data_IF_517252203208
#
_entry.id   IF_517252203208
#
_cell.length_a   1.000
_cell.length_b   1.000
_cell.length_c   1.000
_cell.angle_alpha   90.00
_cell.angle_beta   90.00
_cell.angle_gamma   90.00
#
_symmetry.space_group_name_H-M   'P 1'
#
loop_
_entity.id
_entity.type
_entity.pdbx_description
1 polymer ?
#
# COMPACT_ATOMS: atom_id res chain seq x y z
N UNK A 1 7.15 42.01 -5.65
CA UNK A 1 7.75 41.56 -7.27
C UNK A 1 8.51 40.59 -6.51
N UNK A 2 7.00 39.65 -6.22
CA UNK A 2 6.85 38.41 -6.09
C UNK A 2 6.92 37.30 -7.38
N UNK A 3 8.21 36.31 -7.59
CA UNK A 3 8.44 35.05 -8.15
C UNK A 3 7.11 34.00 -8.04
N UNK A 4 6.53 34.12 -8.87
CA UNK A 4 5.52 32.87 -9.28
C UNK A 4 6.51 31.93 -9.71
N UNK A 5 6.53 31.00 -8.80
CA UNK A 5 7.19 29.55 -9.43
C UNK A 5 5.81 28.92 -10.32
N UNK A 6 6.29 29.15 -11.44
CA UNK A 6 5.89 28.07 -12.29
C UNK A 6 6.12 26.62 -12.52
N UNK A 7 5.09 25.86 -12.18
CA UNK A 7 5.52 24.49 -12.33
C UNK A 7 6.03 24.11 -14.16
N UNK A 8 7.10 23.48 -13.66
CA UNK A 8 7.72 23.00 -15.04
C UNK A 8 7.14 22.39 -16.09
N UNK A 9 6.91 22.88 -17.00
CA UNK A 9 6.18 22.79 -18.69
C UNK A 9 6.66 21.29 -18.91
N UNK A 10 7.98 21.50 -18.75
CA UNK A 10 8.99 19.89 -18.80
C UNK A 10 8.50 18.26 -18.35
N UNK A 11 7.70 18.98 -16.77
CA UNK A 11 7.32 17.66 -16.40
C UNK A 11 5.60 17.19 -16.98
N UNK A 12 5.30 18.19 -17.53
CA UNK A 12 3.71 18.02 -17.57
C UNK A 12 3.65 17.15 -18.89
N UNK A 13 4.85 17.65 -20.15
CA UNK A 13 5.33 17.25 -21.11
C UNK A 13 5.67 15.57 -21.48
N UNK A 14 6.66 14.95 -20.04
CA UNK A 14 6.77 13.91 -20.01
C UNK A 14 5.73 13.17 -19.57
N UNK A 15 5.19 13.30 -18.55
CA UNK A 15 4.05 12.40 -18.47
C UNK A 15 2.62 12.06 -19.44
N UNK A 16 2.82 13.20 -19.98
CA UNK A 16 1.47 13.22 -21.66
C UNK A 16 2.32 12.08 -22.64
N UNK A 17 3.65 12.65 -22.30
CA UNK A 17 4.44 11.68 -23.35
C UNK A 17 4.65 10.09 -23.05
N UNK A 18 4.59 9.38 -21.59
CA UNK A 18 4.77 8.23 -21.02
C UNK A 18 3.08 8.03 -21.06
N UNK A 19 1.98 8.44 -20.85
CA UNK A 19 0.57 8.24 -21.09
C UNK A 19 0.05 7.41 -22.40
N UNK A 20 1.30 7.63 -23.82
CA UNK A 20 1.10 7.16 -24.94
C UNK A 20 1.63 5.69 -25.66
N UNK A 21 1.79 5.00 -24.47
CA UNK A 21 2.08 3.41 -24.29
C UNK A 21 1.48 2.75 -23.18
N UNK A 22 0.72 1.80 -23.98
CA UNK A 22 -0.31 0.78 -23.00
C UNK A 22 0.26 -0.07 -22.63
N UNK A 23 1.36 -0.32 -22.89
CA UNK A 23 2.79 -0.99 -22.17
C UNK A 23 3.52 -0.48 -21.93
N UNK A 24 4.37 -0.43 -20.38
CA UNK A 24 5.59 -0.09 -20.31
C UNK A 24 6.14 -1.09 -19.42
N UNK A 25 7.26 -1.39 -20.54
CA UNK A 25 8.28 -2.80 -19.96
C UNK A 25 9.85 -2.39 -20.15
N UNK A 26 10.65 -2.30 -18.43
CA UNK A 26 11.66 -2.03 -17.79
C UNK A 26 12.46 -3.02 -17.37
N UNK A 27 14.19 -2.93 -18.27
CA UNK A 27 14.67 -3.75 -17.04
C UNK A 27 15.29 -2.93 -15.96
N UNK A 28 14.93 -3.23 -15.23
CA UNK A 28 15.85 -2.43 -13.71
C UNK A 28 16.95 -2.71 -13.54
N UNK A 29 17.44 -4.32 -14.00
CA UNK A 29 18.75 -5.16 -13.61
C UNK A 29 18.39 -5.98 -15.22
N UNK A 30 19.83 -6.55 -14.79
CA UNK A 30 19.90 -7.76 -16.16
C UNK A 30 18.90 -9.02 -15.77
N UNK A 31 18.19 -8.86 -14.48
CA UNK A 31 17.75 -9.90 -13.82
C UNK A 31 16.12 -9.41 -13.14
N UNK A 32 16.33 -8.49 -13.15
CA UNK A 32 14.64 -8.19 -12.51
C UNK A 32 14.22 -6.77 -13.95
N UNK A 33 12.58 -7.36 -14.57
CA UNK A 33 12.14 -7.08 -15.16
C UNK A 33 10.75 -6.42 -14.54
N UNK A 34 10.22 -4.70 -14.58
CA UNK A 34 9.20 -4.35 -14.66
C UNK A 34 8.27 -4.39 -15.89
N UNK A 35 7.50 -5.00 -15.82
CA UNK A 35 5.81 -4.68 -17.10
C UNK A 35 4.78 -3.96 -15.94
N UNK A 36 4.30 -3.05 -16.43
CA UNK A 36 3.23 -1.97 -15.84
C UNK A 36 2.65 -1.84 -17.17
N UNK A 37 1.07 -1.84 -17.14
CA UNK A 37 0.20 -1.51 -17.53
C UNK A 37 -0.89 -0.43 -16.82
N UNK A 38 -1.29 0.75 -17.30
CA UNK A 38 -2.04 1.67 -16.53
C UNK A 38 -3.39 1.36 -16.22
N UNK A 39 -3.75 1.84 -14.96
CA UNK A 39 -5.18 1.65 -14.42
C UNK A 39 -6.34 1.40 -15.69
N UNK A 40 -6.04 2.55 -16.98
CA UNK A 40 -7.34 2.76 -17.50
C UNK A 40 -7.09 1.92 -19.05
N UNK A 41 -6.34 1.20 -18.74
CA UNK A 41 -5.88 0.24 -19.93
C UNK A 41 -7.46 -0.67 -20.30
N UNK A 42 -8.12 -0.60 -21.59
CA UNK A 42 -9.21 -1.36 -22.10
C UNK A 42 -8.44 -2.58 -22.11
N UNK A 43 -9.80 -3.85 -21.73
CA UNK A 43 -9.20 -5.00 -21.53
C UNK A 43 -8.79 -6.18 -22.75
N UNK A 44 -9.45 -5.24 -24.19
CA UNK A 44 -9.04 -6.23 -24.98
C UNK A 44 -7.43 -5.50 -25.64
N UNK A 45 -7.16 -4.91 -25.17
CA UNK A 45 -5.69 -3.89 -25.66
C UNK A 45 -5.16 -4.25 -24.69
N UNK A 46 -5.58 -4.42 -23.27
CA UNK A 46 -4.39 -5.44 -22.19
C UNK A 46 -4.88 -6.82 -22.48
N UNK A 47 -5.08 -7.79 -22.76
CA UNK A 47 -5.05 -8.75 -23.36
C UNK A 47 -4.01 -8.92 -24.85
N UNK A 48 -4.26 -8.39 -25.53
CA UNK A 48 -3.29 -8.33 -26.60
C UNK A 48 -1.78 -7.93 -26.54
N UNK A 49 -1.29 -7.04 -25.35
CA UNK A 49 -0.10 -6.32 -25.34
C UNK A 49 0.14 -7.34 -24.36
N UNK A 50 -0.32 -8.12 -23.20
CA UNK A 50 0.18 -9.35 -22.33
C UNK A 50 0.71 -10.63 -22.99
N UNK A 51 -0.21 -10.93 -24.22
CA UNK A 51 -0.01 -11.71 -25.02
C UNK A 51 1.73 -11.62 -26.03
N UNK A 52 1.67 -9.91 -26.65
CA UNK A 52 2.98 -10.23 -27.23
C UNK A 52 4.06 -9.77 -25.87
N UNK A 53 3.56 -9.45 -24.97
CA UNK A 53 4.77 -9.38 -23.75
C UNK A 53 5.10 -10.76 -23.07
N UNK A 54 4.44 -12.08 -23.29
CA UNK A 54 4.51 -12.98 -23.18
C UNK A 54 4.98 -13.93 -23.98
N UNK A 55 4.42 -13.57 -25.57
CA UNK A 55 5.61 -14.03 -26.50
C UNK A 55 6.85 -13.60 -26.71
N UNK A 56 6.87 -12.05 -26.10
CA UNK A 56 8.57 -11.66 -25.76
C UNK A 56 9.75 -12.19 -24.94
N UNK A 57 9.28 -12.29 -23.84
CA UNK A 57 9.67 -12.85 -22.30
C UNK A 57 9.58 -14.81 -23.06
N UNK A 58 9.23 -15.33 -23.41
CA UNK A 58 9.74 -16.53 -24.19
C UNK A 58 10.32 -16.73 -24.93
N UNK A 59 10.60 -15.29 -26.22
CA UNK A 59 11.73 -15.53 -27.25
C UNK A 59 13.28 -15.39 -26.71
N UNK A 60 13.18 -14.61 -25.78
CA UNK A 60 14.23 -14.46 -25.35
C UNK A 60 14.88 -14.77 -23.96
N UNK A 61 14.33 -15.14 -23.19
CA UNK A 61 14.45 -15.87 -21.72
C UNK A 61 13.98 -17.95 -21.48
N UNK A 62 13.68 -17.84 -22.71
CA UNK A 62 12.76 -19.53 -22.49
C UNK A 62 12.04 -19.49 -21.44
N UNK A 63 12.67 -20.92 -20.78
CA UNK A 63 12.19 -21.30 -19.61
C UNK A 63 12.33 -20.22 -18.61
N UNK A 64 13.52 -19.56 -18.46
CA UNK A 64 14.10 -18.94 -17.25
C UNK A 64 13.91 -17.77 -16.64
N UNK A 65 12.47 -17.45 -17.06
CA UNK A 65 11.39 -16.36 -16.57
C UNK A 65 10.30 -17.07 -15.47
N UNK A 66 10.28 -16.28 -14.11
CA UNK A 66 9.20 -16.36 -13.29
C UNK A 66 8.98 -15.15 -13.00
N UNK A 67 7.41 -15.18 -13.33
CA UNK A 67 6.46 -13.59 -13.28
C UNK A 67 5.42 -14.07 -11.73
N UNK A 68 5.73 -13.09 -11.30
CA UNK A 68 5.28 -12.07 -10.08
C UNK A 68 4.10 -11.01 -10.65
N UNK A 69 3.15 -11.53 -10.28
CA UNK A 69 1.90 -11.00 -10.63
C UNK A 69 1.05 -10.07 -9.32
N UNK A 70 1.84 -8.85 -8.90
CA UNK A 70 1.57 -7.76 -8.24
C UNK A 70 0.15 -7.27 -7.82
N UNK A 71 -0.64 -7.76 -9.07
CA UNK A 71 -2.36 -7.17 -9.41
C UNK A 71 -3.08 -8.15 -9.09
N UNK A 72 -4.72 -8.16 -9.14
CA UNK A 72 -5.58 -8.99 -9.04
C UNK A 72 -5.17 -10.06 -9.92
N UNK A 73 -5.45 -11.60 -9.03
CA UNK A 73 -5.18 -12.09 -10.05
C UNK A 73 -6.05 -12.77 -10.99
N UNK A 74 -5.41 -13.07 -12.43
CA UNK A 74 -6.17 -13.25 -14.22
C UNK A 74 -5.74 -14.60 -14.32
N UNK A 75 -6.73 -15.39 -14.95
CA UNK A 75 -6.66 -16.36 -15.77
C UNK A 75 -5.87 -16.27 -16.71
N UNK A 76 -6.11 -15.20 -17.74
CA UNK A 76 -5.40 -14.91 -18.70
C UNK A 76 -3.47 -15.13 -18.86
N UNK A 77 -3.59 -14.38 -17.87
CA UNK A 77 -1.65 -14.59 -16.98
C UNK A 77 -1.39 -15.91 -16.99
N UNK A 78 -2.04 -16.73 -16.56
CA UNK A 78 -1.64 -17.97 -15.85
C UNK A 78 -1.78 -19.02 -17.12
N UNK A 79 -2.64 -18.85 -17.87
CA UNK A 79 -2.94 -18.93 -19.07
C UNK A 79 -1.44 -19.09 -19.95
N UNK A 80 -1.30 -17.72 -20.55
CA UNK A 80 0.38 -17.74 -21.19
C UNK A 80 0.83 -17.91 -20.49
N UNK A 81 0.95 -17.89 -19.38
CA UNK A 81 3.00 -18.79 -18.47
C UNK A 81 2.36 -19.51 -17.37
N UNK A 82 2.81 -20.39 -17.53
CA UNK A 82 2.26 -21.56 -16.12
C UNK A 82 3.74 -21.06 -14.80
N UNK A 83 4.79 -20.47 -15.26
CA UNK A 83 5.35 -19.93 -14.03
C UNK A 83 4.75 -18.50 -13.41
N UNK A 84 3.78 -18.71 -12.92
CA UNK A 84 3.08 -17.52 -12.23
C UNK A 84 3.18 -17.86 -10.91
N UNK A 85 3.70 -16.23 -10.06
CA UNK A 85 3.49 -16.08 -8.60
C UNK A 85 1.98 -15.21 -8.12
N UNK A 86 0.88 -15.62 -7.78
CA UNK A 86 0.42 -15.01 -7.46
C UNK A 86 0.12 -13.96 -6.18
N UNK A 87 1.21 -12.69 -6.01
CA UNK A 87 1.79 -12.04 -4.98
C UNK A 87 0.44 -10.91 -4.62
N UNK A 88 -0.48 -10.15 -5.38
CA UNK A 88 -1.17 -9.30 -5.34
C UNK A 88 -1.71 -9.00 -4.28
N UNK A 89 -2.13 -7.01 -4.77
CA UNK A 89 -2.44 -6.67 -3.16
C UNK A 89 -3.16 -5.35 -4.16
N UNK A 90 -4.64 -4.36 -3.61
CA UNK A 90 -5.22 -3.44 -3.99
C UNK A 90 -4.12 -2.17 -4.56
N UNK A 91 -4.55 -1.90 -5.95
CA UNK A 91 -3.35 -0.37 -5.99
C UNK A 91 -3.43 0.91 -5.48
N UNK A 92 -2.52 1.27 -5.08
CA UNK A 92 -2.40 2.65 -4.72
C UNK A 92 -2.26 1.72 -2.56
N UNK A 93 -2.05 0.98 -2.04
CA UNK A 93 -1.92 0.48 -0.96
C UNK A 93 -0.31 0.00 -0.66
N UNK A 94 -0.09 -0.04 0.84
CA UNK A 94 0.74 -0.69 0.85
C UNK A 94 0.39 -2.29 1.32
N UNK A 95 1.50 -3.46 0.87
CA UNK A 95 1.03 -4.71 1.13
C UNK A 95 1.23 -5.36 2.79
N UNK A 96 0.81 -5.86 3.18
CA UNK A 96 1.44 -6.45 4.21
C UNK A 96 2.99 -7.13 4.33
N UNK A 97 3.81 -7.22 5.62
CA UNK A 97 4.89 -7.58 5.59
C UNK A 97 5.54 -8.62 5.32
N UNK A 98 4.69 -9.45 5.69
CA UNK A 98 4.82 -11.56 5.60
C UNK A 98 4.97 -11.46 3.66
N UNK A 99 4.01 -10.47 3.44
CA UNK A 99 4.11 -10.57 1.70
C UNK A 99 5.02 -10.41 1.02
N UNK A 100 5.62 -9.11 2.06
CA UNK A 100 6.75 -8.72 1.04
C UNK A 100 8.35 -9.67 1.53
N UNK A 101 7.99 -10.55 2.41
CA UNK A 101 9.15 -11.05 2.86
C UNK A 101 9.48 -12.31 1.93
N UNK A 102 7.82 -12.86 1.65
CA UNK A 102 7.68 -13.70 0.56
C UNK A 102 7.86 -13.56 -0.67
N UNK A 103 7.53 -12.41 -0.94
CA UNK A 103 8.01 -12.02 -2.39
C UNK A 103 10.11 -11.39 -2.65
N UNK A 104 10.53 -11.14 -1.12
CA UNK A 104 12.06 -11.37 -1.40
C UNK A 104 12.54 -12.21 -1.37
N UNK A 105 12.21 -13.39 -0.39
CA UNK A 105 12.46 -14.64 -0.44
C UNK A 105 12.59 -15.44 -2.04
N UNK A 106 11.32 -15.47 -2.19
CA UNK A 106 11.22 -16.20 -3.83
C UNK A 106 12.01 -15.58 -5.14
N UNK A 107 12.08 -14.44 -5.03
CA UNK A 107 12.55 -13.34 -5.85
C UNK A 107 14.47 -14.23 -5.64
N UNK A 108 14.39 -13.92 -4.58
CA UNK A 108 16.22 -14.39 -4.27
C UNK A 108 16.54 -16.15 -4.37
N UNK A 109 15.39 -16.81 -4.24
CA UNK A 109 15.60 -18.62 -4.73
C UNK A 109 15.64 -18.92 -5.86
N UNK A 110 14.72 -17.70 -6.68
CA UNK A 110 14.48 -18.24 -8.33
C UNK A 110 15.77 -17.79 -8.87
N UNK A 111 16.14 -16.51 -8.32
CA UNK A 111 17.88 -15.95 -8.93
C UNK A 111 19.01 -16.99 -8.97
N UNK A 112 19.00 -17.41 -7.30
CA UNK A 112 20.22 -17.84 -7.03
C UNK A 112 19.98 -19.39 -7.01
N UNK A 113 19.08 -19.89 -7.87
CA UNK A 113 18.96 -21.42 -8.70
C UNK A 113 19.36 -21.58 -9.95
N UNK A 114 19.60 -20.82 -10.84
CA UNK A 114 20.04 -20.38 -12.10
C UNK A 114 21.06 -19.01 -12.53
N UNK A 115 22.32 -18.65 -12.93
CA UNK A 115 21.98 -17.04 -12.89
C UNK A 115 21.57 -16.87 -14.17
N UNK A 116 21.14 -17.58 -15.25
CA UNK A 116 20.15 -16.37 -16.28
C UNK A 116 18.60 -16.84 -15.99
N UNK A 117 18.03 -17.13 -14.87
CA UNK A 117 16.83 -17.13 -14.28
C UNK A 117 16.59 -15.38 -13.81
N UNK A 118 15.54 -14.93 -14.57
CA UNK A 118 14.66 -13.82 -14.63
C UNK A 118 13.74 -13.44 -13.74
N UNK A 119 13.67 -12.85 -13.11
CA UNK A 119 12.16 -12.06 -12.07
C UNK A 119 11.30 -11.34 -13.19
N UNK A 120 10.15 -11.45 -13.41
CA UNK A 120 9.04 -10.48 -14.38
C UNK A 120 8.40 -10.33 -13.12
N UNK A 121 8.07 -8.74 -12.53
CA UNK A 121 7.15 -7.99 -11.54
C UNK A 121 6.08 -7.30 -12.94
N UNK A 122 5.07 -7.89 -12.50
CA UNK A 122 3.52 -7.37 -13.80
C UNK A 122 2.85 -6.73 -12.69
N UNK A 123 2.26 -5.56 -13.18
CA UNK A 123 1.25 -4.90 -12.31
C UNK A 123 0.38 -4.02 -13.54
N UNK A 124 -0.69 -3.90 -12.87
CA UNK A 124 -1.82 -2.67 -13.24
C UNK A 124 -2.49 -2.18 -12.87
N UNK A 125 -2.07 -0.51 -12.88
CA UNK A 125 -2.20 0.43 -12.34
C UNK A 125 -1.09 1.33 -12.16
N UNK A 126 -0.76 1.86 -11.05
CA UNK A 126 0.11 2.37 -10.47
C UNK A 126 1.54 2.11 -9.78
N UNK A 127 2.77 2.18 -10.64
CA UNK A 127 3.67 1.66 -10.22
C UNK A 127 4.46 1.22 -8.97
N UNK A 128 3.46 1.84 -7.71
CA UNK A 128 3.68 1.76 -6.33
C UNK A 128 4.22 0.65 -5.99
N UNK A 129 2.98 -0.55 -6.42
CA UNK A 129 3.38 -1.81 -6.05
C UNK A 129 4.95 -2.38 -6.49
N UNK A 130 5.07 -2.65 -7.48
CA UNK A 130 6.47 -2.94 -7.84
C UNK A 130 7.67 -2.22 -7.61
N UNK A 131 7.33 -0.61 -6.93
CA UNK A 131 8.48 -0.02 -6.40
C UNK A 131 8.63 -0.11 -4.89
N UNK A 132 7.59 -0.90 -4.06
CA UNK A 132 7.71 -1.73 -3.32
C UNK A 132 7.97 -2.87 -2.92
N UNK A 133 8.20 -3.63 -3.83
CA UNK A 133 8.81 -4.80 -4.47
C UNK A 133 10.78 -4.66 -4.28
N UNK A 134 10.52 -3.70 -5.36
CA UNK A 134 12.14 -3.56 -5.77
C UNK A 134 12.64 -3.06 -4.56
N UNK A 135 12.11 -1.74 -3.86
CA UNK A 135 12.70 -1.29 -2.89
C UNK A 135 13.02 -2.14 -1.31
N UNK A 136 12.20 -3.15 -1.21
CA UNK A 136 12.17 -4.13 -0.36
C UNK A 136 13.31 -5.51 -0.58
N UNK A 137 13.17 -5.36 -1.86
CA UNK A 137 14.24 -6.82 -2.50
C UNK A 137 15.62 -6.05 -2.25
N UNK A 138 15.91 -4.45 -2.46
CA UNK A 138 17.19 -3.72 -2.44
C UNK A 138 17.65 -3.85 -1.51
N UNK A 139 16.88 -3.66 -0.10
CA UNK A 139 17.14 -3.83 1.06
C UNK A 139 17.74 -4.91 2.10
N UNK A 140 16.74 -5.85 1.32
CA UNK A 140 16.84 -7.38 1.31
C UNK A 140 18.23 -8.30 1.07
N UNK A 141 18.79 -7.48 0.01
CA UNK A 141 20.21 -7.96 -1.15
C UNK A 141 21.41 -7.35 -0.02
N UNK A 142 21.25 -6.83 0.26
CA UNK A 142 21.99 -5.29 1.00
C UNK A 142 22.35 -6.28 2.68
N UNK A 143 21.18 -6.97 3.02
CA UNK A 143 21.39 -7.58 4.15
C UNK A 143 21.99 -9.16 4.05
N UNK A 144 21.90 -9.84 3.02
CA UNK A 144 21.65 -11.16 2.65
C UNK A 144 23.52 -11.39 1.97
N UNK A 145 23.93 -10.05 2.21
CA UNK A 145 25.87 -10.14 1.82
C UNK A 145 26.39 -10.61 0.59
N UNK A 146 25.17 -10.36 -0.47
CA UNK A 146 25.33 -10.60 -1.90
C UNK A 146 26.29 -9.39 -2.49
N UNK A 147 28.11 -9.29 -2.16
CA UNK A 147 29.01 -8.36 -2.44
C UNK A 147 28.86 -7.72 -3.42
N UNK A 148 28.63 -8.70 -4.71
CA UNK A 148 28.96 -8.48 -5.89
C UNK A 148 27.55 -7.46 -6.37
N UNK A 149 26.68 -7.18 -6.07
CA UNK A 149 25.32 -6.51 -6.27
C UNK A 149 25.60 -4.97 -6.47
N UNK A 150 26.91 -4.23 -6.57
CA UNK A 150 26.12 -2.83 -6.63
C UNK A 150 25.90 -2.41 -7.50
N UNK A 151 26.33 -2.43 -8.95
CA UNK A 151 25.42 -2.11 -10.04
C UNK A 151 23.53 -2.09 -10.13
N UNK A 152 23.07 -3.54 -9.33
CA UNK A 152 22.14 -3.69 -9.18
C UNK A 152 21.23 -2.71 -8.43
N UNK A 153 22.10 -2.58 -7.65
CA UNK A 153 21.25 -1.42 -6.24
C UNK A 153 21.61 -0.26 -6.85
N UNK A 154 22.40 0.14 -7.42
CA UNK A 154 22.27 1.39 -8.09
C UNK A 154 21.40 1.76 -8.89
N UNK A 155 20.88 0.59 -9.86
CA UNK A 155 20.04 0.78 -10.76
C UNK A 155 18.78 0.65 -10.15
N UNK A 156 18.46 -0.55 -9.10
CA UNK A 156 16.94 -0.42 -8.47
C UNK A 156 16.53 0.52 -7.60
N UNK A 157 18.08 1.21 -7.19
CA UNK A 157 17.53 2.81 -6.39
C UNK A 157 17.17 3.81 -7.70
N UNK A 158 17.54 3.97 -8.61
CA UNK A 158 17.47 4.86 -9.94
C UNK A 158 16.08 4.77 -10.39
N UNK A 159 15.89 3.40 -10.30
CA UNK A 159 14.32 2.66 -10.97
C UNK A 159 13.46 3.93 -9.55
N UNK A 160 13.60 3.10 -8.58
CA UNK A 160 12.43 3.75 -7.61
C UNK A 160 12.67 5.45 -7.46
N UNK A 161 13.97 6.42 -7.40
CA UNK A 161 13.83 7.85 -7.62
C UNK A 161 13.16 7.66 -9.00
N UNK A 162 13.40 7.70 -10.18
CA UNK A 162 13.01 8.09 -11.35
C UNK A 162 11.63 7.67 -11.52
N UNK A 163 11.29 6.47 -11.48
CA UNK A 163 10.01 5.73 -11.92
C UNK A 163 8.93 5.73 -10.38
N UNK A 164 9.19 5.49 -9.06
CA UNK A 164 8.16 5.50 -8.20
C UNK A 164 7.76 6.46 -7.37
N UNK A 165 9.18 6.92 -7.40
CA UNK A 165 8.70 8.29 -5.75
C UNK A 165 7.74 9.43 -6.45
N UNK A 166 7.55 9.83 -7.76
CA UNK A 166 6.73 11.24 -8.43
C UNK A 166 4.89 10.52 -7.71
N UNK A 167 5.06 9.10 -8.20
CA UNK A 167 3.95 8.25 -7.85
C UNK A 167 3.08 7.09 -6.52
N UNK A 168 4.31 7.23 -6.09
CA UNK A 168 4.55 6.37 -4.81
C UNK A 168 3.44 6.83 -3.64
N UNK A 169 2.66 6.62 -3.18
CA UNK A 169 1.58 6.88 -1.40
C UNK A 169 2.83 6.72 -0.57
N UNK A 170 2.52 7.85 0.09
CA UNK A 170 3.29 7.97 1.65
C UNK A 170 3.28 7.02 2.26
N UNK A 171 2.47 5.80 2.24
CA UNK A 171 1.82 4.56 3.39
C UNK A 171 2.61 3.39 3.08
N UNK A 172 2.99 3.52 1.63
CA UNK A 172 4.23 2.57 0.62
C UNK A 172 5.58 2.83 0.74
N UNK A 173 5.71 4.33 0.82
CA UNK A 173 7.29 4.65 1.00
C UNK A 173 7.43 4.09 2.78
N UNK A 174 6.48 4.72 3.72
CA UNK A 174 6.45 4.48 5.23
C UNK A 174 7.01 2.75 5.41
N UNK A 175 6.15 1.98 4.65
CA UNK A 175 6.79 0.32 4.79
C UNK A 175 7.96 -0.05 4.27
N UNK A 176 8.65 0.65 3.16
CA UNK A 176 10.23 0.37 2.92
C UNK A 176 10.82 0.84 3.52
N UNK A 177 10.93 2.60 3.89
CA UNK A 177 12.02 3.06 4.48
C UNK A 177 11.80 2.72 5.82
N UNK A 178 10.83 2.93 6.63
CA UNK A 178 10.42 3.02 8.30
C UNK A 178 10.93 1.59 8.82
N UNK A 179 9.65 0.91 8.28
CA UNK A 179 9.49 -0.41 9.17
C UNK A 179 10.14 -1.75 8.71
N UNK A 180 10.70 -1.92 7.13
CA UNK A 180 11.09 -3.29 6.85
C UNK A 180 12.55 -3.52 7.70
N UNK A 181 13.09 -2.43 8.02
CA UNK A 181 14.70 -2.07 8.81
C UNK A 181 14.74 -2.86 10.02
N UNK A 182 13.32 -2.16 10.73
CA UNK A 182 13.20 -1.83 11.88
C UNK A 182 12.04 -3.21 13.05
N UNK A 183 12.27 -4.15 12.51
CA UNK A 183 10.82 -4.82 12.65
C UNK A 183 10.97 -5.57 14.20
N UNK A 184 10.07 -5.33 15.20
CA UNK A 184 9.72 -5.89 16.43
C UNK A 184 8.59 -5.76 16.71
N UNK A 185 8.17 -6.39 17.73
CA UNK A 185 6.66 -7.03 17.61
C UNK A 185 6.46 -5.65 19.33
N UNK A 186 5.18 -5.12 18.83
CA UNK A 186 4.61 -4.23 20.01
C UNK A 186 2.52 -4.42 19.26
N UNK A 187 2.40 -4.53 20.94
CA UNK A 187 0.84 -4.35 21.13
C UNK A 187 0.59 -3.28 21.55
N UNK A 188 -0.17 -2.47 21.03
CA UNK A 188 -1.00 -1.24 21.50
C UNK A 188 -2.53 -1.01 21.00
N UNK A 189 -3.19 -0.57 21.82
CA UNK A 189 -4.11 0.06 22.31
C UNK A 189 -4.75 1.20 21.37
N UNK A 190 -5.65 1.49 20.49
CA UNK A 190 -5.80 3.11 19.84
C UNK A 190 -6.77 3.65 20.00
N UNK A 191 -7.04 4.99 20.61
CA UNK A 191 -7.60 5.86 20.85
C UNK A 191 -7.37 7.29 19.81
N UNK A 192 -7.73 7.58 18.36
CA UNK A 192 -7.59 8.58 17.79
C UNK A 192 -7.59 9.98 18.11
N UNK A 193 -6.92 11.04 17.95
CA UNK A 193 -6.93 12.30 18.06
C UNK A 193 -6.68 13.02 16.86
N UNK A 194 -8.52 13.76 15.77
CA UNK A 194 -8.01 14.17 14.56
C UNK A 194 -8.14 15.82 15.03
N UNK A 195 -7.09 16.49 13.94
CA UNK A 195 -6.71 17.77 13.80
C UNK A 195 -7.70 18.51 12.87
N UNK A 196 -7.28 20.06 12.73
CA UNK A 196 -8.63 20.49 12.08
C UNK A 196 -8.47 19.68 10.36
N UNK A 197 -9.72 19.59 9.96
CA UNK A 197 -10.06 19.33 8.52
C UNK A 197 -11.00 20.56 8.36
N UNK A 198 -10.27 21.53 7.27
CA UNK A 198 -10.88 22.57 6.48
C UNK A 198 -11.15 22.63 5.24
N UNK A 199 -12.21 22.57 5.38
CA UNK A 199 -12.41 21.80 3.37
C UNK A 199 -13.30 23.40 2.96
N UNK A 200 -12.65 23.66 2.39
CA UNK A 200 -13.12 24.74 0.57
C UNK A 200 -13.69 24.45 -0.25
N UNK A 201 -15.43 23.90 -0.10
CA UNK A 201 -15.92 24.07 -1.04
C UNK A 201 -17.41 24.50 -0.50
N UNK A 202 -17.26 25.95 -1.47
CA UNK A 202 -18.90 26.65 -1.69
C UNK A 202 -19.80 26.39 -0.85
N UNK A 203 -20.34 25.67 -0.02
CA UNK A 203 -21.20 25.75 1.28
C UNK A 203 -21.57 24.69 1.65
N UNK A 204 -21.15 25.04 3.60
CA UNK A 204 -21.50 24.78 4.83
C UNK A 204 -20.72 23.29 5.04
N UNK A 205 -19.70 23.00 5.92
CA UNK A 205 -19.18 22.12 7.16
C UNK A 205 -19.20 21.09 6.29
N UNK A 206 -18.32 20.28 7.40
CA UNK A 206 -17.98 18.49 6.94
C UNK A 206 -18.59 17.81 8.08
N UNK A 207 -18.62 16.44 7.49
CA UNK A 207 -19.29 15.63 7.80
C UNK A 207 -18.38 14.40 7.79
N UNK A 208 -17.74 13.84 8.96
CA UNK A 208 -15.95 13.31 9.06
C UNK A 208 -16.51 12.37 9.43
N UNK A 209 -16.04 10.27 8.78
CA UNK A 209 -16.82 9.16 9.94
C UNK A 209 -15.13 8.37 9.75
N UNK A 210 -14.58 7.93 10.39
CA UNK A 210 -13.63 7.03 10.44
C UNK A 210 -13.50 5.79 10.53
N UNK A 211 -12.84 4.59 9.94
CA UNK A 211 -12.98 3.63 9.54
C UNK A 211 -11.59 3.05 9.48
N UNK A 212 -11.24 1.66 10.56
CA UNK A 212 -9.92 1.33 10.83
C UNK A 212 -10.16 0.09 10.66
N UNK A 213 -8.80 -0.67 9.60
CA UNK A 213 -8.93 -1.86 9.22
C UNK A 213 -7.97 -2.79 9.98
N UNK A 214 -8.08 -3.79 10.25
CA UNK A 214 -6.31 -4.63 10.27
C UNK A 214 -6.79 -5.55 9.44
N UNK A 215 -5.49 -5.85 8.54
CA UNK A 215 -4.95 -6.86 7.19
C UNK A 215 -6.50 -6.88 6.56
N UNK A 216 -6.60 -5.86 6.38
CA UNK A 216 -8.04 -5.51 5.66
C UNK A 216 -9.25 -5.65 5.13
N UNK A 217 -9.12 -6.18 6.95
CA UNK A 217 -10.55 -6.43 7.57
C UNK A 217 -11.11 -5.07 8.34
N UNK A 218 -12.28 -4.41 8.11
CA UNK A 218 -13.03 -3.50 8.98
C UNK A 218 -13.33 -4.24 10.48
N UNK A 219 -12.22 -3.58 10.94
CA UNK A 219 -12.24 -3.66 12.82
C UNK A 219 -13.10 -2.48 13.61
N UNK A 220 -13.55 -1.64 13.00
CA UNK A 220 -14.04 -0.55 13.53
C UNK A 220 -14.27 0.82 12.86
N UNK A 221 -16.03 1.22 13.11
CA UNK A 221 -16.71 2.45 12.12
C UNK A 221 -17.09 3.36 13.00
N UNK A 222 -16.64 4.78 13.18
CA UNK A 222 -17.20 5.38 14.29
C UNK A 222 -18.77 6.35 13.81
N UNK A 223 -19.18 7.00 14.77
CA UNK A 223 -20.45 7.66 13.91
C UNK A 223 -19.94 8.49 13.06
N UNK A 224 -21.08 9.72 12.26
CA UNK A 224 -20.68 10.79 11.93
C UNK A 224 -20.54 11.93 12.46
N UNK A 225 -19.95 12.64 12.13
CA UNK A 225 -19.30 13.95 12.97
C UNK A 225 -19.67 15.24 12.25
N UNK A 226 -20.78 15.85 12.69
CA UNK A 226 -21.57 17.00 11.74
C UNK A 226 -20.70 18.09 12.45
N UNK A 227 -19.92 18.77 11.46
CA UNK A 227 -18.54 20.31 12.00
C UNK A 227 -19.52 21.39 10.97
N UNK A 228 -19.66 22.29 12.04
CA UNK A 228 -20.29 23.87 11.33
C UNK A 228 -19.27 24.38 11.00
N UNK A 229 -18.84 24.72 9.91
CA UNK A 229 -18.12 25.77 9.10
C UNK A 229 -17.15 27.06 9.61
N UNK A 230 -16.57 26.79 11.23
CA UNK A 230 -15.84 27.55 11.44
C UNK A 230 -14.47 27.33 11.38
N UNK A 231 -13.50 28.44 11.09
CA UNK A 231 -12.09 28.06 10.20
C UNK A 231 -11.55 27.32 10.81
N UNK A 232 -11.29 26.87 12.22
CA UNK A 232 -10.30 26.65 13.05
C UNK A 232 -10.88 25.26 14.26
N UNK A 233 -11.84 24.04 13.15
CA UNK A 233 -12.67 22.81 14.41
C UNK A 233 -11.35 21.88 14.30
N UNK A 234 -10.55 21.69 15.21
CA UNK A 234 -10.22 20.14 16.16
C UNK A 234 -11.30 18.84 16.20
N UNK A 235 -11.38 17.66 15.59
CA UNK A 235 -12.24 16.90 15.63
C UNK A 235 -11.54 15.63 16.45
N UNK A 236 -11.93 15.40 17.90
CA UNK A 236 -11.73 14.47 18.67
C UNK A 236 -12.70 13.11 18.25
N UNK A 237 -11.88 12.08 17.42
CA UNK A 237 -12.80 10.44 17.68
C UNK A 237 -12.69 9.88 18.21
N UNK A 238 -13.08 9.52 19.60
CA UNK A 238 -12.98 9.14 20.79
C UNK A 238 -12.97 7.51 20.37
N UNK A 239 -12.41 6.80 20.92
CA UNK A 239 -13.07 4.95 20.42
C UNK A 239 -13.29 4.55 21.58
N UNK A 240 -14.60 4.03 22.25
CA UNK A 240 -14.65 3.12 23.30
C UNK A 240 -15.76 2.08 23.08
N UNK A 241 -15.12 1.31 23.59
CA UNK A 241 -14.39 0.98 24.69
C UNK A 241 -12.70 0.90 23.34
N UNK A 242 -12.01 0.72 23.96
CA UNK A 242 -10.54 0.70 23.33
C UNK A 242 -10.34 -0.30 22.26
N UNK A 243 -10.09 0.36 21.12
CA UNK A 243 -9.68 -1.30 20.32
C UNK A 243 -8.15 -1.50 20.10
N UNK A 244 -8.31 -2.59 20.76
CA UNK A 244 -7.18 -3.41 20.31
C UNK A 244 -6.46 -3.61 18.74
N UNK A 245 -5.65 -3.28 18.62
CA UNK A 245 -4.71 -3.28 17.56
C UNK A 245 -3.49 -4.16 17.51
N UNK A 246 -3.31 -5.11 16.10
CA UNK A 246 -2.38 -5.43 15.80
C UNK A 246 -1.48 -5.81 14.78
N UNK A 247 -0.76 -5.43 14.71
CA UNK A 247 -0.18 -5.71 12.72
C UNK A 247 -0.26 -4.51 11.77
N UNK A 248 -0.19 -4.71 10.72
CA UNK A 248 -0.98 -3.97 9.64
C UNK A 248 -2.50 -3.27 9.65
N UNK A 249 -2.01 -1.85 9.98
CA UNK A 249 -3.58 -1.15 10.20
C UNK A 249 -3.63 -0.24 9.04
N UNK A 250 -4.77 -0.09 8.29
CA UNK A 250 -5.25 1.15 7.66
C UNK A 250 -6.57 1.87 7.94
N UNK A 251 -6.36 2.92 7.46
CA UNK A 251 -7.28 4.23 8.04
C UNK A 251 -7.63 4.96 7.48
N UNK A 252 -9.13 5.39 6.95
CA UNK A 252 -9.44 6.10 6.17
C UNK A 252 -10.47 7.12 6.81
N UNK A 253 -10.77 8.05 6.54
CA UNK A 253 -11.90 8.70 7.21
C UNK A 253 -12.27 9.42 5.61
N UNK A 254 -13.55 9.84 5.58
CA UNK A 254 -14.55 10.21 4.81
C UNK A 254 -15.27 11.42 4.74
N UNK A 255 -15.74 11.95 4.28
CA UNK A 255 -16.74 12.78 3.91
C UNK A 255 -18.25 12.51 3.49
N UNK A 256 -18.98 12.15 4.32
CA UNK A 256 -20.46 11.47 4.13
C UNK A 256 -21.22 13.25 2.90
N UNK A 257 -21.35 13.25 2.17
CA UNK A 257 -22.20 13.99 1.37
C UNK A 257 -23.31 14.47 2.14
N UNK A 258 -24.01 15.43 2.02
CA UNK A 258 -25.23 15.99 2.68
C UNK A 258 -26.36 15.38 1.25
N UNK A 259 -27.29 14.38 1.81
CA UNK A 259 -28.40 14.33 0.86
C UNK A 259 -27.84 13.33 -0.21
N UNK A 260 -27.23 12.85 -0.18
CA UNK A 260 -26.11 11.95 -1.56
C UNK A 260 -25.87 10.29 -0.91
N UNK A 261 -26.00 9.55 -1.50
CA UNK A 261 -25.08 7.86 -1.55
C UNK A 261 -23.93 8.07 -2.16
N UNK A 262 -23.32 9.07 -1.76
CA UNK A 262 -21.85 9.20 -2.04
C UNK A 262 -20.81 9.45 -0.59
N UNK A 263 -19.47 8.88 -0.70
CA UNK A 263 -18.35 9.28 0.15
C UNK A 263 -17.46 9.79 -0.74
N UNK A 264 -16.77 10.77 0.30
CA UNK A 264 -15.59 11.17 -0.58
C UNK A 264 -14.24 10.94 0.27
N UNK A 265 -13.14 9.86 0.18
CA UNK A 265 -12.14 9.92 0.86
C UNK A 265 -11.50 11.53 1.06
N UNK A 266 -11.64 11.85 2.49
CA UNK A 266 -10.88 12.96 3.19
C UNK A 266 -9.04 12.35 3.01
N UNK A 267 -8.66 11.34 3.89
CA UNK A 267 -7.22 10.88 4.13
C UNK A 267 -7.55 9.24 4.17
N UNK A 268 -6.37 8.65 3.99
CA UNK A 268 -5.82 7.68 4.24
C UNK A 268 -4.57 7.53 4.62
N UNK A 269 -4.13 6.42 5.89
CA UNK A 269 -2.76 6.00 6.00
C UNK A 269 -3.10 4.80 6.49
N UNK A 270 -1.44 4.10 6.26
CA UNK A 270 -1.37 2.88 6.63
C UNK A 270 -0.20 2.58 7.54
N UNK A 271 -0.14 2.28 8.48
CA UNK A 271 0.99 2.11 9.82
C UNK A 271 0.86 0.59 10.03
N UNK A 272 1.82 -0.19 10.76
CA UNK A 272 2.34 -1.14 11.35
C UNK A 272 2.35 -1.12 12.88
N UNK A 273 1.61 -1.55 13.55
CA UNK A 273 2.02 -1.14 15.27
C UNK A 273 3.32 -1.23 15.68
N UNK A 274 4.43 -2.11 15.07
CA UNK A 274 5.89 -2.06 15.24
C UNK A 274 6.17 -0.53 15.45
N UNK A 275 5.60 0.58 14.55
CA UNK A 275 6.17 1.50 14.56
C UNK A 275 5.69 2.81 15.69
N UNK A 276 5.08 2.15 16.42
CA UNK A 276 4.63 3.20 17.82
C UNK A 276 5.63 2.95 18.92
N UNK A 277 6.13 4.29 19.41
CA UNK A 277 7.04 4.38 20.43
C UNK A 277 6.49 4.93 21.35
N UNK A 278 6.10 6.29 21.46
CA UNK A 278 5.57 6.84 22.36
C UNK A 278 4.15 7.32 22.35
N UNK A 279 3.56 5.91 22.69
CA UNK A 279 2.32 6.15 22.71
C UNK A 279 0.80 7.09 21.88
N UNK A 280 1.86 7.56 21.02
CA UNK A 280 1.60 8.31 19.60
C UNK A 280 2.49 8.07 18.65
N UNK A 281 1.31 8.70 17.92
CA UNK A 281 1.88 9.16 16.09
C UNK A 281 1.09 10.33 15.49
N UNK A 282 1.82 11.00 14.91
CA UNK A 282 1.50 11.59 14.30
C UNK A 282 1.76 11.81 12.75
N UNK A 283 0.87 11.88 11.39
CA UNK A 283 0.97 11.72 10.68
C UNK A 283 0.45 13.82 9.76
N UNK A 284 1.48 14.18 9.21
CA UNK A 284 1.14 15.68 8.19
C UNK A 284 0.52 15.45 7.04
N UNK A 285 0.48 16.66 6.25
CA UNK A 285 -0.35 16.06 4.93
C UNK A 285 0.69 15.59 4.07
N UNK A 286 1.81 15.39 4.09
CA UNK A 286 2.65 14.88 3.03
C UNK A 286 3.14 13.49 3.35
N UNK A 287 2.31 13.09 4.57
CA UNK A 287 2.81 11.67 5.03
C UNK A 287 0.99 10.75 5.27
N UNK A 288 -0.12 11.72 4.69
CA UNK A 288 -1.37 10.63 4.24
C UNK A 288 -1.55 10.97 2.76
N UNK A 289 -2.10 9.80 2.69
CA UNK A 289 -2.46 8.92 1.24
C UNK A 289 -3.54 10.07 0.80
N UNK A 290 -3.14 10.24 -0.42
CA UNK A 290 -4.43 10.78 -1.49
C UNK A 290 -4.55 12.46 -1.25
N UNK A 291 -3.82 12.66 0.59
CA UNK A 291 -3.91 14.04 0.50
C UNK A 291 -2.95 15.26 0.19
N UNK A 292 -1.90 14.69 0.51
CA UNK A 292 -0.49 15.29 -0.74
C UNK A 292 -0.51 16.20 -2.14
N UNK A 293 -1.70 15.53 -2.72
CA UNK A 293 -2.25 16.24 -4.39
C UNK A 293 -3.41 16.95 -3.67
N UNK A 294 -3.89 16.99 -2.65
CA UNK A 294 -5.46 17.70 -2.12
C UNK A 294 -5.27 19.47 -1.50
N UNK A 295 -5.71 20.38 -2.27
CA UNK A 295 -5.45 21.38 -2.02
C UNK A 295 -6.46 21.96 -0.95
N UNK A 296 -7.83 20.94 -0.80
CA UNK A 296 -8.59 20.88 0.05
C UNK A 296 -8.15 20.50 1.01
N UNK A 297 -7.49 19.55 1.69
CA UNK A 297 -6.38 19.18 3.03
C UNK A 297 -5.59 20.22 3.35
N UNK A 298 -5.61 21.12 4.47
CA UNK A 298 -4.91 22.02 4.77
C UNK A 298 -3.26 21.85 5.07
N UNK A 299 -2.85 22.56 4.77
CA UNK A 299 -1.04 22.64 4.91
C UNK A 299 -0.43 22.06 6.45
N UNK A 300 -1.11 22.67 6.96
CA UNK A 300 -1.44 22.38 8.65
C UNK A 300 -1.83 21.21 9.02
N UNK A 301 -2.61 21.04 8.35
CA UNK A 301 -3.59 19.65 8.69
C UNK A 301 -2.57 18.96 9.14
N UNK A 302 -2.86 17.51 10.26
CA UNK A 302 -2.24 16.37 10.63
C UNK A 302 -3.28 15.92 10.80
N UNK A 303 -2.90 14.71 11.61
CA UNK A 303 -3.81 13.39 12.13
C UNK A 303 -3.45 12.67 13.01
N UNK A 304 -3.69 12.26 14.11
CA UNK A 304 -2.67 11.82 15.66
C UNK A 304 -3.55 10.76 16.33
N UNK A 305 -2.69 9.76 16.27
CA UNK A 305 -3.01 8.76 16.87
C UNK A 305 -2.69 8.62 18.90
N UNK A 306 -3.44 8.56 19.66
CA UNK A 306 -3.05 8.18 20.91
C UNK A 306 -3.31 7.07 20.72
N UNK A 307 -2.31 6.44 21.69
CA UNK A 307 -2.43 5.29 21.90
C UNK A 307 -2.34 4.55 23.55
N UNK A 308 -3.12 3.55 24.16
CA UNK A 308 -2.74 3.06 25.45
C UNK A 308 -2.28 2.12 25.88
N UNK A 309 -1.63 1.59 26.95
CA UNK A 309 -1.07 -0.40 27.35
C UNK A 309 -2.88 -0.84 27.58
N UNK A 310 -3.80 -0.37 27.85
CA UNK A 310 -4.76 -0.62 28.35
C UNK A 310 -6.22 -0.14 27.84
N UNK A 311 -7.69 -0.95 27.69
CA UNK A 311 -8.79 -0.59 27.05
C UNK A 311 -9.74 0.58 27.73
N UNK A 312 -8.63 1.19 29.21
CA UNK A 312 -9.27 2.09 29.69
C UNK A 312 -9.14 3.36 29.55
N UNK A 313 -9.82 4.84 29.69
CA UNK A 313 -9.57 6.12 29.23
C UNK A 313 -8.17 6.54 29.85
N UNK A 314 -7.47 6.87 28.78
CA UNK A 314 -6.51 7.92 29.37
C UNK A 314 -6.31 8.69 30.14
N UNK A 315 -5.98 8.80 31.71
CA UNK A 315 -6.25 9.64 32.33
C UNK A 315 -5.65 11.17 32.19
N UNK A 316 -6.19 12.51 31.97
CA UNK A 316 -5.92 13.85 31.91
C UNK A 316 -5.87 14.12 29.99
N UNK A 317 -6.57 13.52 29.32
CA UNK A 317 -6.84 13.54 28.04
C UNK A 317 -8.36 14.26 27.81
N UNK A 318 -8.95 14.88 29.30
CA UNK A 318 -9.92 15.45 29.25
C UNK A 318 -10.13 16.94 27.89
N UNK A 319 -9.24 17.35 27.80
CA UNK A 319 -8.62 17.85 27.36
C UNK A 319 -9.01 18.31 25.59
N UNK A 320 -9.02 17.21 25.28
CA UNK A 320 -9.23 16.55 23.71
C UNK A 320 -10.65 16.19 23.51
N UNK A 321 -11.69 17.14 24.37
CA UNK A 321 -13.27 17.23 24.12
C UNK A 321 -13.73 17.76 22.88
N UNK A 322 -14.74 17.31 21.83
CA UNK A 322 -14.80 18.40 20.90
C UNK A 322 -15.77 19.79 21.32
N UNK A 323 -15.60 20.59 20.86
CA UNK A 323 -16.33 21.88 20.91
C UNK A 323 -18.35 21.35 20.76
N UNK A 324 -19.03 22.69 21.50
CA UNK A 324 -20.49 22.29 21.15
C UNK A 324 -21.25 22.67 19.51
N UNK A 325 -20.00 22.99 19.19
CA UNK A 325 -20.28 23.13 17.60
C UNK A 325 -20.43 21.59 16.56
N UNK A 326 -19.87 20.75 17.23
CA UNK A 326 -19.79 19.44 16.72
C UNK A 326 -20.99 18.33 17.75
N UNK A 327 -21.76 17.72 16.72
CA UNK A 327 -23.10 16.59 16.86
C UNK A 327 -22.46 15.15 16.35
N UNK A 328 -22.33 14.53 16.95
CA UNK A 328 -22.52 12.71 16.55
C UNK A 328 -23.51 12.13 16.10
N UNK A 329 -23.77 11.51 15.52
CA UNK A 329 -24.60 10.74 14.43
C UNK A 329 -24.04 9.50 14.64
N UNK A 330 -24.89 8.45 15.39
CA UNK A 330 -24.25 7.04 15.81
C UNK A 330 -24.94 6.16 14.77
N UNK A 331 -25.89 6.56 13.94
CA UNK A 331 -26.62 5.54 12.96
C UNK A 331 -25.70 4.89 11.92
N UNK A 332 -25.09 4.07 12.62
CA UNK A 332 -24.30 2.73 11.44
C UNK A 332 -25.18 1.92 10.74
N UNK A 333 -26.49 2.15 10.48
CA UNK A 333 -27.02 1.08 9.43
C UNK A 333 -27.40 1.92 7.98
N UNK A 334 -26.42 3.01 8.02
CA UNK A 334 -26.47 3.37 6.65
C UNK A 334 -25.26 2.64 5.83
N UNK A 335 -25.74 2.11 4.80
CA UNK A 335 -25.15 1.18 3.82
C UNK A 335 -24.36 1.88 3.46
N UNK A 336 -24.01 2.71 3.44
CA UNK A 336 -22.61 3.91 2.88
C UNK A 336 -21.74 3.62 4.00
N UNK A 337 -22.21 3.76 5.36
CA UNK A 337 -20.89 3.33 5.82
C UNK A 337 -20.64 1.98 6.80
N UNK A 338 -21.43 1.13 5.43
CA UNK A 338 -21.10 -0.13 6.00
C UNK A 338 -20.22 -0.96 4.59
N UNK A 339 -20.70 0.05 3.61
CA UNK A 339 -19.80 -0.64 2.42
C UNK A 339 -18.29 -0.72 2.71
N UNK A 340 -17.76 -2.08 2.96
CA UNK A 340 -16.67 -2.94 2.76
C UNK A 340 -15.91 -2.62 1.17
N UNK A 341 -14.99 -2.43 1.35
CA UNK A 341 -14.39 -2.47 -0.18
C UNK A 341 -13.32 -3.68 -0.83
N UNK A 342 -12.90 -4.33 0.30
CA UNK A 342 -11.43 -5.28 -0.10
C UNK A 342 -12.00 -6.66 0.39
N UNK A 343 -12.57 -7.22 0.84
CA UNK A 343 -13.20 -8.86 1.17
C UNK A 343 -13.38 -9.45 -0.07
N UNK A 344 -13.68 -8.55 -1.71
CA UNK A 344 -13.16 -9.50 -2.73
C UNK A 344 -12.20 -9.11 -3.73
N UNK A 345 -11.27 -8.64 -3.32
CA UNK A 345 -10.04 -8.11 -4.01
C UNK A 345 -9.56 -10.04 -4.66
N UNK A 346 -9.15 -11.06 -3.81
CA UNK A 346 -8.75 -12.24 -4.29
C UNK A 346 -9.92 -13.72 -4.81
N UNK A 347 -11.29 -13.31 -4.29
CA UNK A 347 -12.07 -13.57 -5.42
C UNK A 347 -12.09 -13.70 -7.17
N UNK A 348 -12.54 -14.71 -7.14
CA UNK A 348 -12.05 -14.97 -8.90
C UNK A 348 -12.56 -13.88 -9.74
N UNK A 349 -11.37 -13.18 -10.41
CA UNK A 349 -12.09 -12.29 -11.91
C UNK A 349 -12.42 -13.29 -12.51
N UNK A 350 -13.75 -13.08 -13.36
CA UNK A 350 -14.62 -13.54 -14.48
C UNK A 350 -13.91 -12.68 -15.65
N UNK A 351 -12.49 -13.17 -16.00
CA UNK A 351 -12.22 -12.53 -17.10
C UNK A 351 -12.82 -13.77 -18.74
N UNK A 352 -14.03 -12.79 -18.99
CA UNK A 352 -14.65 -13.33 -20.21
C UNK A 352 -14.62 -14.44 -20.32
N UNK A 353 -15.86 -15.54 -20.27
CA UNK A 353 -16.20 -16.79 -20.68
C UNK A 353 -15.88 -17.22 -22.18
N UNK A 354 -14.75 -17.94 -22.18
CA UNK A 354 -14.61 -19.66 -23.22
C UNK A 354 -13.70 -20.36 -22.61
N UNK A 355 -15.35 -21.25 -22.80
CA UNK A 355 -14.32 -22.51 -21.01
C UNK A 355 -13.21 -23.54 -21.91
N UNK A 356 -12.52 -23.65 -20.35
CA UNK A 356 -12.70 -25.39 -20.22
C UNK A 356 -11.27 -25.21 -18.88
N UNK A 357 -12.54 -26.52 -18.61
CA UNK A 357 -11.78 -26.96 -16.77
C UNK A 357 -10.33 -27.07 -17.33
N UNK A 358 -9.73 -26.51 -16.70
CA UNK A 358 -8.32 -27.23 -16.26
C UNK A 358 -7.72 -27.26 -14.68
N UNK A 359 -7.81 -28.55 -14.48
CA UNK A 359 -7.63 -29.07 -12.76
C UNK A 359 -6.11 -28.18 -12.52
N UNK A 360 -6.06 -27.41 -10.86
CA UNK A 360 -4.95 -26.61 -10.67
C UNK A 360 -3.93 -27.82 -10.08
N UNK A 361 -2.49 -27.80 -10.49
CA UNK A 361 -1.62 -28.79 -10.49
C UNK A 361 -0.60 -28.45 -9.01
N UNK A 362 -0.62 -28.62 -7.98
CA UNK A 362 0.09 -28.57 -6.55
C UNK A 362 1.26 -28.16 -6.47
N UNK A 363 2.06 -28.26 -7.56
CA UNK A 363 3.36 -28.12 -7.25
C UNK A 363 4.50 -26.52 -7.21
N UNK A 364 3.23 -25.86 -7.63
CA UNK A 364 4.11 -24.22 -7.08
C UNK A 364 3.62 -24.05 -5.83
N UNK A 365 2.08 -23.96 -4.93
CA UNK A 365 1.81 -23.67 -4.12
C UNK A 365 2.53 -24.26 -2.67
N UNK A 366 2.50 -25.81 -2.88
CA UNK A 366 3.52 -26.41 -2.01
C UNK A 366 4.84 -25.39 -1.72
N UNK A 367 5.27 -25.43 -2.41
CA UNK A 367 6.69 -24.34 -2.82
C UNK A 367 6.45 -23.12 -1.82
N UNK A 368 5.62 -22.68 -1.88
CA UNK A 368 5.03 -20.92 -1.12
C UNK A 368 5.02 -21.46 0.32
N UNK A 369 4.74 -22.75 0.63
CA UNK A 369 4.25 -23.18 2.46
C UNK A 369 5.74 -23.25 3.16
N UNK A 370 6.07 -24.27 2.32
CA UNK A 370 7.41 -24.47 2.28
C UNK A 370 8.79 -23.35 2.89
N UNK A 371 8.17 -22.50 1.32
CA UNK A 371 9.12 -21.07 1.98
C UNK A 371 8.98 -20.12 3.58
N UNK A 372 7.73 -20.00 3.47
CA UNK A 372 6.92 -19.18 4.69
C UNK A 372 7.54 -20.09 5.71
N UNK A 373 7.56 -21.09 6.09
CA UNK A 373 7.86 -21.64 7.00
C UNK A 373 9.58 -21.52 7.87
N UNK A 374 10.25 -21.84 6.97
CA UNK A 374 11.74 -21.83 7.04
C UNK A 374 11.89 -20.06 7.38
N UNK A 375 11.73 -19.20 6.53
CA UNK A 375 11.56 -17.48 6.91
C UNK A 375 11.38 -17.11 7.98
N UNK A 376 10.64 -17.20 8.84
CA UNK A 376 9.91 -17.05 10.22
C UNK A 376 10.86 -17.53 11.12
N UNK A 377 11.63 -18.66 10.94
CA UNK A 377 12.77 -18.95 12.21
C UNK A 377 14.29 -18.15 11.24
N UNK A 378 14.55 -17.84 10.08
CA UNK A 378 15.78 -17.51 10.00
C UNK A 378 15.61 -16.12 9.97
N UNK A 379 14.34 -15.13 10.23
CA UNK A 379 14.69 -13.86 10.19
C UNK A 379 14.18 -13.81 11.68
N UNK A 380 13.84 -14.43 12.46
CA UNK A 380 13.62 -14.19 14.12
C UNK A 380 15.32 -14.50 14.31
N UNK A 381 15.82 -15.53 13.87
CA UNK A 381 17.36 -15.90 14.19
C UNK A 381 18.22 -14.51 13.87
N UNK A 382 18.02 -14.21 12.66
CA UNK A 382 18.97 -13.35 12.44
C UNK A 382 18.70 -11.97 13.42
N UNK A 383 17.60 -11.67 13.51
CA UNK A 383 17.72 -10.78 14.29
C UNK A 383 17.91 -10.92 15.63
N UNK A 384 18.18 -11.54 16.20
CA UNK A 384 18.14 -12.09 17.21
C UNK A 384 19.75 -12.25 17.69
N UNK A 385 20.67 -12.79 17.24
CA UNK A 385 21.95 -13.03 16.96
C UNK A 385 22.30 -11.56 16.63
N UNK A 386 21.77 -10.10 15.80
CA UNK A 386 22.33 -9.29 15.94
C UNK A 386 21.83 -7.90 17.29
N UNK A 387 21.01 -8.64 17.86
CA UNK A 387 20.67 -8.03 19.00
C UNK A 387 21.78 -8.48 20.49
N UNK A 388 22.46 -9.89 20.43
CA UNK A 388 23.28 -10.51 21.61
C UNK A 388 24.44 -10.24 21.20
N UNK A 389 24.87 -9.32 19.80
CA UNK A 389 26.27 -8.44 20.14
C UNK A 389 26.51 -7.55 20.14
N UNK A 390 25.28 -7.15 20.92
CA UNK A 390 25.62 -4.99 21.41
C UNK A 390 25.13 -5.07 23.18
N UNK A 391 25.24 -5.83 23.79
CA UNK A 391 25.27 -5.97 25.46
C UNK A 391 26.69 -6.24 25.70
#
# INVERSE_FOLDING_TARGET
>A
MESRHRPSRSLSLIQAMEENYEVDLVYITERIISVSFPSNVEEPSYSANIKEVATMLRSKHGDNYLLFNLSEKRFDISKLNPKVLDFGWPDHHAPALDKICSICKAMDTWMNADSHNVVVLHNKGNRGRTGVVVAAYMHYSNISASADQALDRFAMKRFYEDKVLPVGQPSQRRLVVLYFPHLTPYLSLVMPSLFPLTFSHGFSGCRPFLKIYQAMQPVYTSGIYNVQGDSQTSICITIEPGLLLKGDILLKCYHKRFRSPSRDVIFRVQFHTCAVHDLGIVFGKDELDETFKDDRFPEYGKVEFVFSFGPEKIQGMDHLENGPSVSVDYNTQDPLIRWDSYENFNQHCEDSEEGDLCSGHPSVQHQIISIHWSFVTELFVYTFDNLCVRD
#
